data_IF_616870673513
#
_entry.id   IF_616870673513
#
_cell.length_a   1.000
_cell.length_b   1.000
_cell.length_c   1.000
_cell.angle_alpha   90.00
_cell.angle_beta   90.00
_cell.angle_gamma   90.00
#
_symmetry.space_group_name_H-M   'P 1'
#
loop_
_entity.id
_entity.type
_entity.pdbx_description
1 polymer ?
#
# COMPACT_ATOMS: atom_id res chain seq x y z
N UNK A 1 26.34 19.38 -1.50
CA UNK A 1 25.98 19.82 -2.42
C UNK A 1 25.13 19.06 -3.35
N UNK A 2 24.05 19.59 -3.31
CA UNK A 2 22.98 18.89 -4.16
C UNK A 2 23.24 19.62 -5.31
N UNK A 3 23.33 18.50 -6.61
CA UNK A 3 23.02 18.80 -8.13
C UNK A 3 21.75 19.39 -8.27
N UNK A 4 21.38 20.76 -8.53
CA UNK A 4 20.74 21.16 -8.75
C UNK A 4 20.81 21.38 -10.70
N UNK A 5 21.50 20.54 -11.14
CA UNK A 5 21.44 20.72 -12.27
C UNK A 5 20.78 19.24 -13.05
N UNK A 6 20.91 18.15 -12.01
CA UNK A 6 19.87 16.95 -12.53
C UNK A 6 18.03 17.60 -12.55
N UNK A 7 18.02 18.00 -11.97
CA UNK A 7 16.09 18.66 -11.60
C UNK A 7 15.99 19.77 -12.96
N UNK A 8 17.14 20.66 -13.40
CA UNK A 8 16.67 21.47 -14.03
C UNK A 8 16.55 20.83 -16.06
N UNK A 9 17.24 19.69 -15.82
CA UNK A 9 17.24 19.42 -17.26
C UNK A 9 16.36 17.84 -17.27
N UNK A 10 15.67 17.79 -16.12
CA UNK A 10 14.53 16.62 -16.94
C UNK A 10 12.93 17.54 -16.22
N UNK A 11 13.41 18.55 -15.75
CA UNK A 11 11.77 19.63 -16.21
C UNK A 11 11.59 19.85 -17.45
N UNK A 12 12.93 20.28 -17.92
CA UNK A 12 12.57 20.85 -19.51
C UNK A 12 12.32 19.77 -20.83
N UNK A 13 12.95 18.22 -20.43
CA UNK A 13 12.94 17.15 -21.32
C UNK A 13 11.45 16.85 -21.12
N UNK A 14 10.78 16.54 -19.74
CA UNK A 14 9.46 16.15 -19.79
C UNK A 14 8.32 16.12 -21.02
N UNK A 15 7.76 14.82 -21.33
CA UNK A 15 6.61 15.29 -22.30
C UNK A 15 5.51 16.00 -21.28
N UNK A 16 5.20 17.24 -22.00
CA UNK A 16 4.35 17.89 -21.88
C UNK A 16 2.96 17.43 -22.44
N UNK A 17 2.01 17.04 -21.42
CA UNK A 17 0.89 16.43 -21.90
C UNK A 17 -0.47 17.52 -22.15
N UNK A 18 -0.03 18.39 -22.58
CA UNK A 18 -0.75 19.98 -22.95
C UNK A 18 -0.11 19.69 -24.03
N UNK A 19 0.47 19.69 -24.67
CA UNK A 19 1.23 19.74 -26.10
C UNK A 19 1.37 18.12 -27.19
N UNK A 20 0.87 18.96 -28.50
CA UNK A 20 1.01 17.81 -29.11
C UNK A 20 2.72 17.07 -29.43
N UNK A 21 2.35 15.80 -29.42
CA UNK A 21 1.72 14.69 -29.89
C UNK A 21 0.32 14.07 -29.13
N UNK A 22 0.69 14.33 -27.56
CA UNK A 22 -0.08 13.76 -26.38
C UNK A 22 -1.58 14.40 -26.79
N UNK A 23 -1.43 15.86 -26.51
CA UNK A 23 -3.19 15.80 -26.85
C UNK A 23 -3.68 14.99 -27.80
N UNK A 24 -3.13 14.66 -28.62
CA UNK A 24 -3.96 13.73 -29.74
C UNK A 24 -3.74 11.70 -28.94
N UNK A 25 -3.59 11.94 -28.08
CA UNK A 25 -3.44 10.44 -27.98
C UNK A 25 -4.51 10.71 -26.90
N UNK A 26 -5.00 9.73 -26.21
CA UNK A 26 -5.81 9.31 -25.67
C UNK A 26 -5.59 9.38 -23.92
N UNK A 27 -6.20 10.03 -22.54
CA UNK A 27 -6.31 10.49 -21.73
C UNK A 27 -5.13 9.70 -21.22
N UNK A 28 -4.51 9.99 -20.26
CA UNK A 28 -3.84 8.60 -19.43
C UNK A 28 -5.00 8.25 -18.56
N UNK A 29 -4.71 6.81 -18.37
CA UNK A 29 -5.43 6.29 -18.62
C UNK A 29 -5.91 5.88 -16.57
N UNK A 30 -4.61 6.48 -15.99
CA UNK A 30 -4.59 6.94 -14.68
C UNK A 30 -6.07 8.17 -14.23
N UNK A 31 -6.74 7.32 -13.45
CA UNK A 31 -7.83 8.15 -12.89
C UNK A 31 -7.42 9.78 -11.72
N UNK A 32 -7.70 10.80 -11.87
CA UNK A 32 -7.21 11.93 -11.28
C UNK A 32 -7.08 11.32 -10.21
N UNK A 33 -5.88 11.58 -9.23
CA UNK A 33 -5.34 11.70 -7.73
C UNK A 33 -6.38 12.24 -7.04
N UNK A 34 -7.13 12.44 -6.09
CA UNK A 34 -8.05 12.99 -5.31
C UNK A 34 -7.44 13.21 -4.07
N UNK A 35 -7.58 14.50 -3.31
CA UNK A 35 -6.98 14.36 -2.03
C UNK A 35 -8.19 14.19 -1.01
N UNK A 36 -7.83 13.58 -0.23
CA UNK A 36 -8.80 13.06 0.91
C UNK A 36 -8.28 14.02 2.43
N UNK A 37 -9.32 14.39 2.70
CA UNK A 37 -8.82 15.32 4.29
C UNK A 37 -9.80 14.60 4.99
N UNK A 38 -10.76 13.45 4.94
CA UNK A 38 -11.24 13.11 6.00
C UNK A 38 -11.74 11.41 5.80
N UNK A 39 -11.80 10.55 6.74
CA UNK A 39 -11.85 9.18 7.06
C UNK A 39 -13.25 8.83 6.58
N UNK A 40 -14.13 9.97 6.15
CA UNK A 40 -15.64 9.49 5.77
C UNK A 40 -15.59 9.13 4.37
N UNK A 41 -14.61 9.86 3.57
CA UNK A 41 -14.17 9.81 1.93
C UNK A 41 -13.83 8.33 1.57
N UNK A 42 -13.15 7.44 2.53
CA UNK A 42 -12.60 6.51 2.52
C UNK A 42 -14.01 5.21 2.36
N UNK A 43 -14.55 5.29 3.38
CA UNK A 43 -15.46 4.48 3.54
C UNK A 43 -16.31 4.09 2.06
N UNK A 44 -16.43 4.42 1.20
CA UNK A 44 -16.89 3.59 0.15
C UNK A 44 -16.26 2.34 -0.65
N UNK A 45 -14.82 2.79 -0.50
CA UNK A 45 -14.01 2.02 -0.73
C UNK A 45 -13.70 0.86 -0.04
N UNK A 46 -13.45 0.83 1.67
CA UNK A 46 -13.51 -0.10 2.19
C UNK A 46 -14.99 -0.71 2.30
N UNK A 47 -16.32 -0.48 2.19
CA UNK A 47 -17.24 -1.12 2.19
C UNK A 47 -17.15 -2.20 0.48
N UNK A 48 -16.88 -1.74 -0.28
CA UNK A 48 -16.60 -2.89 -1.38
C UNK A 48 -15.53 -3.84 -1.36
N UNK A 49 -14.76 -3.47 -0.42
CA UNK A 49 -13.70 -4.65 0.25
C UNK A 49 -14.73 -5.37 1.22
N UNK A 50 -15.45 -4.93 1.72
CA UNK A 50 -15.91 -5.73 3.04
C UNK A 50 -16.83 -6.72 2.67
N UNK A 51 -17.66 -6.52 1.85
CA UNK A 51 -18.28 -6.96 0.87
C UNK A 51 -18.02 -7.91 0.04
N UNK A 52 -17.13 -7.74 -0.36
CA UNK A 52 -16.59 -8.45 -1.49
C UNK A 52 -16.11 -9.92 -1.10
N UNK A 53 -16.71 -11.26 -1.90
CA UNK A 53 -16.83 -12.61 -0.61
C UNK A 53 -15.62 -13.13 -1.12
N UNK A 54 -14.97 -13.87 -0.54
CA UNK A 54 -13.52 -14.14 -0.12
C UNK A 54 -13.13 -14.57 -1.65
N UNK A 55 -12.14 -14.53 -2.72
CA UNK A 55 -11.51 -15.12 -3.48
C UNK A 55 -10.54 -15.81 -3.42
N UNK A 56 -9.73 -16.83 -3.73
CA UNK A 56 -7.95 -16.73 -3.49
C UNK A 56 -6.99 -16.04 -4.89
N UNK A 57 -7.67 -14.85 -5.50
CA UNK A 57 -6.87 -13.87 -6.35
C UNK A 57 -6.27 -12.97 -5.43
N UNK A 58 -5.70 -12.28 -6.01
CA UNK A 58 -4.93 -10.95 -5.20
C UNK A 58 -5.64 -9.80 -4.85
N UNK A 59 -7.23 -9.70 -5.07
CA UNK A 59 -7.61 -8.59 -4.84
C UNK A 59 -8.54 -8.93 -3.05
N UNK A 60 -8.27 -7.62 -2.37
CA UNK A 60 -8.58 -7.77 -1.11
C UNK A 60 -9.86 -7.73 -0.39
N UNK A 61 -10.43 -8.48 0.16
CA UNK A 61 -11.85 -9.20 0.37
C UNK A 61 -11.41 -9.41 1.63
N UNK A 62 -12.84 -9.18 2.73
CA UNK A 62 -12.87 -9.43 3.95
C UNK A 62 -14.13 -10.50 4.27
N UNK A 63 -14.86 -10.30 3.59
CA UNK A 63 -16.25 -11.08 3.65
C UNK A 63 -16.77 -10.90 4.41
N UNK A 64 -16.90 -9.95 5.32
CA UNK A 64 -17.48 -9.43 6.83
C UNK A 64 -18.56 -10.15 7.38
N UNK A 65 -18.96 -10.89 8.63
CA UNK A 65 -20.32 -10.94 8.56
C UNK A 65 -20.59 -10.24 9.91
N UNK A 66 -21.42 -9.99 9.82
CA UNK A 66 -22.43 -9.89 11.25
C UNK A 66 -21.90 -10.36 13.10
N UNK A 67 -21.35 -9.63 14.04
CA UNK A 67 -20.84 -10.62 15.05
C UNK A 67 -19.75 -11.06 14.74
N UNK A 68 -19.05 -10.91 13.76
CA UNK A 68 -17.66 -11.38 13.47
C UNK A 68 -16.45 -10.72 14.21
N UNK A 69 -15.68 -11.67 14.94
CA UNK A 69 -14.57 -10.61 15.44
C UNK A 69 -13.39 -10.63 14.51
N UNK A 70 -12.90 -9.28 14.51
CA UNK A 70 -11.38 -8.95 13.60
C UNK A 70 -10.37 -8.58 14.40
N UNK A 71 -9.50 -9.12 14.24
CA UNK A 71 -7.96 -8.39 14.64
C UNK A 71 -7.17 -7.44 13.32
N UNK A 72 -7.20 -6.47 13.89
CA UNK A 72 -6.56 -5.30 12.61
C UNK A 72 -5.73 -5.22 13.11
N UNK A 73 -4.40 -5.78 12.59
CA UNK A 73 -2.95 -5.49 12.60
C UNK A 73 -2.68 -4.04 12.28
N UNK A 74 -2.03 -3.11 12.62
CA UNK A 74 -1.86 -1.47 12.26
C UNK A 74 -0.54 -1.25 12.44
N UNK A 75 0.71 -1.13 11.15
CA UNK A 75 1.75 -0.57 11.66
C UNK A 75 1.72 0.75 12.03
N UNK A 76 2.97 1.37 12.42
CA UNK A 76 3.27 2.34 12.87
C UNK A 76 3.83 3.00 11.59
N UNK A 77 3.45 3.21 10.58
CA UNK A 77 3.71 3.42 9.25
C UNK A 77 2.14 3.41 8.33
N UNK A 78 1.12 2.99 9.10
CA UNK A 78 -0.24 2.81 8.66
C UNK A 78 -0.67 4.76 9.13
N UNK A 79 -1.27 5.39 7.89
CA UNK A 79 -1.71 6.82 8.53
C UNK A 79 -3.22 6.73 9.32
N UNK A 80 -2.85 7.06 10.43
CA UNK A 80 -4.12 7.44 11.53
C UNK A 80 -5.81 7.76 11.03
N UNK A 81 -6.08 8.29 9.75
CA UNK A 81 -7.33 8.24 9.40
C UNK A 81 -7.50 7.23 8.42
N UNK A 82 -6.97 6.42 7.91
CA UNK A 82 -7.00 5.07 7.47
C UNK A 82 -7.32 4.23 8.99
N UNK A 83 -6.59 4.03 9.64
CA UNK A 83 -6.95 3.50 10.75
C UNK A 83 -8.60 3.73 11.32
N UNK A 84 -9.10 5.38 11.70
CA UNK A 84 -10.32 5.22 11.97
C UNK A 84 -11.19 4.50 10.81
N UNK A 85 -11.58 5.32 9.21
CA UNK A 85 -11.88 4.49 8.03
C UNK A 85 -12.53 3.26 8.63
N UNK A 86 -11.30 2.16 8.90
CA UNK A 86 -11.61 0.63 9.01
C UNK A 86 -12.26 0.60 10.24
N UNK A 87 -12.00 1.17 11.66
CA UNK A 87 -13.01 1.44 12.49
C UNK A 87 -14.56 1.32 12.11
N UNK A 88 -14.41 2.48 11.88
CA UNK A 88 -15.79 2.69 11.16
C UNK A 88 -16.86 1.73 10.20
N UNK A 89 -16.34 1.31 9.22
CA UNK A 89 -16.43 0.28 8.44
C UNK A 89 -16.66 -1.04 9.35
N UNK A 90 -16.21 -1.84 10.11
CA UNK A 90 -16.27 -2.63 11.34
C UNK A 90 -17.30 -2.44 12.08
N UNK A 91 -17.48 -1.45 12.74
CA UNK A 91 -18.69 -0.74 13.56
C UNK A 91 -20.02 -0.93 12.33
N UNK A 92 -19.84 -0.20 11.50
CA UNK A 92 -21.13 -0.07 10.18
C UNK A 92 -21.06 -1.59 10.03
N UNK A 93 -20.94 -2.87 10.49
CA UNK A 93 -20.94 -4.01 9.72
C UNK A 93 -21.82 -5.01 11.37
N UNK A 94 -21.40 -4.15 12.36
CA UNK A 94 -21.72 -5.29 13.25
C UNK A 94 -20.23 -5.78 13.95
N UNK A 95 -19.37 -5.65 13.56
CA UNK A 95 -17.93 -6.59 13.97
C UNK A 95 -17.46 -6.39 15.40
N UNK A 96 -17.02 -7.50 16.22
CA UNK A 96 -15.97 -6.72 17.47
C UNK A 96 -14.87 -7.15 16.81
N UNK A 97 -13.64 -5.80 17.09
CA UNK A 97 -12.34 -5.65 16.44
C UNK A 97 -11.34 -5.21 17.32
N UNK A 98 -10.44 -5.65 17.73
CA UNK A 98 -9.52 -5.39 18.43
C UNK A 98 -8.07 -5.11 17.08
N UNK A 99 -7.47 -3.87 17.69
CA UNK A 99 -6.64 -3.31 16.65
C UNK A 99 -4.75 -3.41 17.60
N UNK A 100 -4.38 -4.38 16.89
CA UNK A 100 -2.61 -4.76 17.38
C UNK A 100 -1.87 -3.52 16.70
N UNK A 101 -1.24 -2.72 17.30
CA UNK A 101 -0.12 -1.96 16.67
C UNK A 101 1.34 -2.85 16.52
N UNK A 102 1.78 -2.96 15.46
CA UNK A 102 2.86 -3.22 15.44
C UNK A 102 4.12 -2.44 15.15
N UNK A 103 4.72 -1.99 15.87
CA UNK A 103 5.91 -1.13 15.46
C UNK A 103 7.28 -1.93 14.46
N UNK A 104 7.09 -1.14 13.26
CA UNK A 104 8.23 -1.45 12.62
C UNK A 104 9.09 -0.57 12.36
N UNK A 105 9.45 0.47 13.32
CA UNK A 105 10.56 1.48 13.34
C UNK A 105 10.15 2.66 12.37
N UNK A 106 11.22 2.95 11.83
CA UNK A 106 11.45 5.01 11.56
C UNK A 106 10.94 4.32 10.10
N UNK A 107 10.49 5.26 9.38
CA UNK A 107 9.45 5.18 8.12
C UNK A 107 10.43 5.47 7.44
N UNK A 108 11.14 4.34 6.58
CA UNK A 108 12.03 4.76 5.52
C UNK A 108 11.84 5.74 4.15
N UNK A 109 12.31 6.84 4.05
CA UNK A 109 12.40 7.49 2.54
C UNK A 109 13.49 6.99 1.89
N UNK A 110 12.61 6.37 0.64
CA UNK A 110 13.04 5.63 -0.69
C UNK A 110 13.26 6.55 -1.66
N UNK A 111 14.50 6.95 -2.17
CA UNK A 111 15.01 7.93 -3.01
C UNK A 111 15.09 7.41 -4.04
N UNK A 112 14.48 7.06 -5.10
CA UNK A 112 14.54 6.64 -6.34
C UNK A 112 14.10 5.34 -6.95
N UNK A 113 14.85 4.34 -7.61
CA UNK A 113 14.31 3.41 -8.01
C UNK A 113 14.86 2.13 -7.03
N UNK A 114 14.75 2.02 -5.80
CA UNK A 114 14.96 1.42 -4.96
C UNK A 114 13.78 -0.16 -4.43
N UNK A 115 12.76 -0.27 -5.51
CA UNK A 115 11.60 -1.35 -5.38
C UNK A 115 12.32 -2.12 -5.05
N UNK A 116 13.65 -2.63 -5.75
CA UNK A 116 14.06 -4.26 -5.06
C UNK A 116 14.89 -4.58 -4.03
N UNK A 117 15.47 -3.15 -3.61
CA UNK A 117 15.97 -3.14 -1.90
C UNK A 117 14.49 -3.05 -1.00
N UNK A 118 13.30 -2.65 -1.39
CA UNK A 118 11.41 -2.59 -0.69
C UNK A 118 11.43 -4.27 -0.58
N UNK A 119 11.23 -4.78 -1.80
CA UNK A 119 11.10 -6.04 -2.22
C UNK A 119 11.63 -7.34 -1.42
N UNK A 120 13.33 -6.94 -1.15
CA UNK A 120 13.70 -7.66 -0.28
C UNK A 120 13.54 -7.52 1.27
N UNK A 121 13.68 -6.50 1.29
CA UNK A 121 13.29 -6.15 2.94
C UNK A 121 11.63 -6.95 3.44
N UNK A 122 10.50 -6.62 2.21
CA UNK A 122 9.09 -7.09 2.62
C UNK A 122 9.26 -8.93 2.34
N UNK A 123 9.87 -9.36 1.57
CA UNK A 123 10.62 -10.47 1.82
C UNK A 123 11.07 -11.48 2.98
N UNK A 124 11.50 -10.82 3.48
CA UNK A 124 12.27 -11.12 5.06
C UNK A 124 11.19 -11.12 5.87
N UNK A 125 10.31 -10.28 5.90
CA UNK A 125 8.86 -10.41 6.53
C UNK A 125 8.05 -11.37 6.51
N UNK A 126 7.58 -11.10 4.92
CA UNK A 126 6.51 -12.63 4.18
C UNK A 126 6.56 -13.87 4.97
N UNK A 127 7.93 -13.96 4.73
CA UNK A 127 8.68 -15.47 4.75
C UNK A 127 10.01 -15.79 5.60
N UNK A 128 9.49 -15.46 6.81
CA UNK A 128 10.99 -15.43 7.70
C UNK A 128 11.22 -16.76 7.91
N UNK A 129 10.54 -18.04 7.21
CA UNK A 129 10.86 -19.64 7.11
C UNK A 129 12.03 -19.66 6.25
N UNK A 130 12.26 -19.14 5.25
CA UNK A 130 12.81 -18.93 4.14
C UNK A 130 14.40 -18.56 4.47
N UNK A 131 14.52 -17.86 5.18
CA UNK A 131 15.75 -17.36 5.68
C UNK A 131 15.82 -17.94 7.24
N UNK A 132 14.97 -18.38 8.08
CA UNK A 132 14.98 -18.72 9.78
C UNK A 132 15.53 -20.41 9.31
N UNK A 133 16.44 -20.83 9.61
CA UNK A 133 16.94 -22.04 9.65
C UNK A 133 17.27 -22.84 8.11
N UNK A 134 18.29 -21.99 7.05
CA UNK A 134 19.07 -22.48 6.31
C UNK A 134 18.27 -23.12 5.29
N UNK A 135 17.18 -21.89 4.67
CA UNK A 135 17.04 -21.87 3.67
C UNK A 135 17.51 -22.14 2.42
N UNK A 136 17.18 -22.23 1.31
CA UNK A 136 17.93 -23.01 -0.17
C UNK A 136 19.05 -22.11 -0.19
N UNK A 137 19.55 -20.94 0.11
CA UNK A 137 20.75 -20.55 0.20
C UNK A 137 21.71 -20.60 0.89
N UNK A 138 21.87 -21.53 1.84
CA UNK A 138 22.73 -22.33 3.01
C UNK A 138 23.02 -23.64 2.35
N UNK A 139 22.43 -24.23 1.28
CA UNK A 139 23.16 -25.64 0.72
C UNK A 139 23.39 -25.37 -0.86
N UNK A 140 24.24 -24.29 -0.49
CA UNK A 140 25.64 -23.87 -1.79
C UNK A 140 27.05 -25.11 -1.00
N UNK A 141 26.39 -26.58 -2.11
CA UNK A 141 27.60 -27.41 -1.35
C UNK A 141 29.07 -26.85 -1.93
N UNK A 142 29.76 -27.40 -0.99
CA UNK A 142 31.47 -27.24 -1.02
C UNK A 142 31.95 -26.89 -2.37
#
# INVERSE_FOLDING_TARGET
>A
MTDKTYTQEWEQNRPKYNKPPLLEKRPPRCPPYFEIDNSDQLLPYLEAVAKRPYNHGLHACWDLQKNEKVLLPVDNWTDPMVIEACQKVLEKFGCKYEIQEVDKGPIKEWVGADEVDYYLERTLELAPSLYADGGWRSKVLP
#
